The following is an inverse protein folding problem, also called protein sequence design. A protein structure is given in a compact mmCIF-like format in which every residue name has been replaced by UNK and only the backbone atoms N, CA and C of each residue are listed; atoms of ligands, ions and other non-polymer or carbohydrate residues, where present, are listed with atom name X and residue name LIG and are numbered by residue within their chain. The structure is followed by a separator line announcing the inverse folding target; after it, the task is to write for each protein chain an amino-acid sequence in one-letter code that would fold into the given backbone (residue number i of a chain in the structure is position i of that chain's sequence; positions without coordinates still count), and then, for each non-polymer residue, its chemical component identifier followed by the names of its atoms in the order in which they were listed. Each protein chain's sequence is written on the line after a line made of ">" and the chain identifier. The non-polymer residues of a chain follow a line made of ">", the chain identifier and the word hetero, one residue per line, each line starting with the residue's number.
data_IF_347391349701
#
_entry.id   IF_347391349701
#
_cell.length_a   1.000
_cell.length_b   1.000
_cell.length_c   1.000
_cell.angle_alpha   90.00
_cell.angle_beta   90.00
_cell.angle_gamma   90.00
#
_symmetry.space_group_name_H-M   'P 1'
#
loop_
_entity.id
_entity.type
_entity.pdbx_description
1 polymer ?
#
# COMPACT_ATOMS: atom_id res chain seq x y z
N UNK A 1 -10.91 26.93 -4.23
CA UNK A 1 -10.73 26.08 -2.48
C UNK A 1 -9.54 25.98 -2.33
N UNK A 2 -8.85 26.38 -0.95
CA UNK A 2 -7.93 25.65 -0.47
C UNK A 2 -7.45 25.13 0.53
N UNK A 3 -8.13 23.48 0.46
CA UNK A 3 -7.95 22.97 1.13
C UNK A 3 -6.90 21.69 0.18
N UNK A 4 -5.38 21.87 1.02
CA UNK A 4 -4.61 20.99 -0.26
C UNK A 4 -4.13 19.47 0.07
N UNK A 5 -4.32 18.49 -1.01
CA UNK A 5 -4.12 16.83 -0.36
C UNK A 5 -2.55 17.12 0.37
N UNK A 6 -2.40 16.46 1.19
CA UNK A 6 -1.12 16.59 1.80
C UNK A 6 -0.16 14.78 1.97
N UNK A 7 1.01 15.02 2.07
CA UNK A 7 1.54 13.97 2.19
C UNK A 7 2.04 13.81 4.05
N UNK A 8 1.28 12.48 4.70
CA UNK A 8 1.65 13.11 6.24
C UNK A 8 2.50 11.96 6.73
N UNK A 9 2.58 10.95 5.87
CA UNK A 9 3.65 10.08 6.23
C UNK A 9 4.13 9.12 4.98
N UNK A 10 5.44 8.90 4.53
CA UNK A 10 5.97 7.64 4.06
C UNK A 10 6.82 6.81 4.22
N UNK A 11 7.10 5.67 4.06
CA UNK A 11 7.81 4.71 4.09
C UNK A 11 7.99 3.47 2.65
N UNK A 12 9.36 3.06 2.83
CA UNK A 12 9.76 1.71 1.21
C UNK A 12 10.36 0.83 2.19
N UNK A 13 10.23 -0.51 1.75
CA UNK A 13 10.71 -1.61 2.05
C UNK A 13 12.21 -0.87 1.68
N UNK A 14 13.72 -1.97 1.64
CA UNK A 14 14.83 -2.00 0.98
C UNK A 14 14.07 -2.83 -0.78
N UNK A 15 15.00 -2.31 -1.47
CA UNK A 15 14.73 -3.22 -3.07
C UNK A 15 15.86 -4.52 -2.85
N UNK A 16 15.07 -5.50 -3.05
CA UNK A 16 15.77 -7.07 -2.80
C UNK A 16 16.09 -7.09 -4.62
N UNK A 17 17.06 -8.14 -4.35
CA UNK A 17 17.78 -8.45 -5.16
C UNK A 17 16.92 -9.67 -6.36
N UNK A 18 16.76 -10.20 -7.21
CA UNK A 18 16.35 -11.19 -8.09
C UNK A 18 16.25 -12.46 -7.34
N UNK A 19 15.37 -13.43 -6.61
CA UNK A 19 15.99 -14.30 -5.68
C UNK A 19 16.77 -14.28 -4.78
N UNK A 20 17.12 -12.67 -4.07
CA UNK A 20 17.21 -12.45 -2.79
C UNK A 20 16.62 -12.65 -1.91
N UNK A 21 16.66 -11.64 -0.27
CA UNK A 21 16.13 -12.07 1.26
C UNK A 21 14.84 -11.66 0.98
N UNK A 22 14.26 -11.37 0.48
CA UNK A 22 12.77 -11.30 -0.11
C UNK A 22 12.03 -11.96 -0.68
N UNK A 23 12.92 -13.08 -1.51
CA UNK A 23 12.07 -13.87 -2.51
C UNK A 23 11.30 -14.94 -1.41
N UNK A 24 11.18 -15.18 -0.29
CA UNK A 24 9.81 -16.15 0.00
C UNK A 24 8.66 -15.34 1.02
N UNK A 25 9.05 -14.24 0.45
CA UNK A 25 7.63 -13.19 0.88
C UNK A 25 7.16 -12.82 -0.57
N UNK A 26 5.52 -12.61 -0.17
CA UNK A 26 4.70 -12.23 -0.91
C UNK A 26 4.55 -10.44 -0.45
N UNK A 27 4.03 -10.40 -2.48
CA UNK A 27 4.16 -8.70 -2.22
C UNK A 27 3.25 -7.86 -1.42
N UNK A 28 2.14 -8.68 -0.48
CA UNK A 28 1.36 -7.92 0.55
C UNK A 28 1.91 -8.32 1.22
N UNK A 29 3.12 -8.66 1.52
CA UNK A 29 3.70 -8.84 2.91
C UNK A 29 4.86 -7.78 3.11
N UNK A 30 5.28 -7.29 2.05
CA UNK A 30 6.60 -5.82 2.03
C UNK A 30 5.56 -4.88 2.20
N UNK A 31 4.31 -4.46 1.35
CA UNK A 31 3.15 -4.20 1.25
C UNK A 31 2.94 -3.63 2.42
N UNK A 32 2.13 -4.59 3.46
CA UNK A 32 2.19 -4.50 4.50
C UNK A 32 2.97 -3.93 5.55
N UNK A 33 4.22 -3.72 5.58
CA UNK A 33 5.39 -3.25 6.24
C UNK A 33 5.69 -2.00 5.98
N UNK A 34 5.79 -1.62 4.67
CA UNK A 34 5.31 -0.41 4.16
C UNK A 34 4.21 0.39 4.64
N UNK A 35 3.09 -0.13 4.58
CA UNK A 35 2.00 0.63 4.94
C UNK A 35 2.17 0.81 6.73
N UNK A 36 2.47 -0.18 8.12
CA UNK A 36 2.41 0.13 8.89
C UNK A 36 3.51 1.30 9.29
N UNK A 37 4.33 1.16 8.48
CA UNK A 37 5.91 2.18 8.81
C UNK A 37 5.20 3.56 8.28
N UNK A 38 4.61 3.78 7.23
CA UNK A 38 3.75 5.02 6.71
C UNK A 38 2.66 5.71 7.68
N UNK A 39 2.07 4.77 8.19
CA UNK A 39 0.71 4.91 9.18
C UNK A 39 1.55 5.97 10.73
N UNK A 40 2.43 4.87 10.93
CA UNK A 40 2.91 5.13 12.19
C UNK A 40 3.94 6.35 12.19
N UNK A 41 4.27 6.80 10.91
CA UNK A 41 5.52 8.29 10.65
C UNK A 41 3.94 9.30 10.51
N UNK A 42 2.93 9.14 10.08
CA UNK A 42 1.95 9.74 9.92
C UNK A 42 1.48 11.12 11.34
N UNK A 43 1.50 9.74 12.11
CA UNK A 43 0.71 9.97 13.77
C UNK A 43 -0.66 9.62 13.46
N UNK A 44 -1.27 9.26 12.68
CA UNK A 44 -2.65 8.95 12.29
C UNK A 44 -2.88 7.46 12.95
N UNK A 45 -4.08 7.44 13.79
CA UNK A 45 -4.57 6.23 14.15
C UNK A 45 -4.92 5.58 13.26
N UNK A 46 -4.61 4.21 13.00
CA UNK A 46 -4.83 3.55 11.92
C UNK A 46 -6.72 3.02 11.21
N UNK A 47 -7.73 3.73 12.22
CA UNK A 47 -8.77 3.30 12.27
C UNK A 47 -9.23 4.37 11.37
N UNK A 48 -8.43 6.22 11.29
CA UNK A 48 -8.63 6.84 10.16
C UNK A 48 -8.22 6.44 8.93
N UNK A 49 -8.16 5.38 8.37
CA UNK A 49 -7.62 5.15 7.28
C UNK A 49 -8.99 4.80 6.22
N UNK A 50 -9.07 5.36 5.71
CA UNK A 50 -10.56 5.17 4.49
C UNK A 50 -10.52 3.97 3.96
N UNK A 51 -9.25 4.12 3.04
CA UNK A 51 -8.78 3.19 2.07
C UNK A 51 -7.36 2.89 1.97
N UNK A 52 -6.93 2.21 1.25
CA UNK A 52 -5.80 1.50 0.44
C UNK A 52 -5.85 1.34 -0.92
N UNK A 53 -5.22 2.19 -1.60
CA UNK A 53 -4.96 1.80 -3.34
C UNK A 53 -3.68 1.64 -3.20
N UNK A 54 -2.77 0.33 -3.87
CA UNK A 54 -2.42 -0.20 -3.54
C UNK A 54 -1.96 -1.09 -4.99
N UNK A 55 -0.64 -0.76 -5.78
CA UNK A 55 -0.53 -1.06 -7.28
C UNK A 55 0.33 -2.48 -7.03
N UNK A 56 0.11 -3.02 -7.64
CA UNK A 56 1.07 -4.38 -8.04
C UNK A 56 0.62 -5.18 -9.43
N UNK A 57 1.72 -4.91 -10.36
CA UNK A 57 1.48 -5.31 -11.69
C UNK A 57 1.25 -7.25 -11.91
N UNK A 58 2.01 -7.82 -10.61
CA UNK A 58 1.84 -9.72 -11.00
C UNK A 58 1.09 -9.43 -9.97
N UNK A 59 -0.27 -10.01 -10.28
CA UNK A 59 -0.81 -10.96 -9.15
C UNK A 59 -0.92 -12.44 -9.14
N UNK A 60 -0.49 -12.92 -10.08
CA UNK A 60 -0.45 -14.01 -10.15
C UNK A 60 0.20 -15.27 -9.11
N UNK A 61 -0.72 -15.92 -8.30
CA UNK A 61 -0.14 -16.39 -7.39
C UNK A 61 -0.43 -15.42 -6.01
N UNK A 62 -0.75 -14.37 -5.66
CA UNK A 62 -0.47 -13.97 -5.03
C UNK A 62 -1.83 -13.87 -3.86
N UNK A 63 -3.06 -14.20 -3.99
CA UNK A 63 -4.01 -15.13 -3.61
C UNK A 63 -4.96 -13.56 -3.83
N UNK A 64 -6.23 -13.16 -2.98
CA UNK A 64 -7.23 -12.60 -3.81
C UNK A 64 -6.70 -11.05 -2.95
N UNK A 65 -7.54 -9.71 -3.84
CA UNK A 65 -7.22 -8.61 -3.10
C UNK A 65 -5.71 -8.29 -2.12
N UNK A 66 -4.24 -8.22 -3.12
CA UNK A 66 -3.17 -8.40 -2.51
C UNK A 66 -3.45 -6.75 -1.97
N UNK A 67 -4.05 -5.68 -2.34
CA UNK A 67 -4.09 -4.34 -1.13
C UNK A 67 -4.58 -4.51 -0.39
N UNK A 68 -5.75 -5.29 -0.18
CA UNK A 68 -6.49 -5.55 1.16
C UNK A 68 -5.65 -6.79 2.52
N UNK A 69 -5.25 -7.32 1.14
CA UNK A 69 -4.10 -8.57 2.62
C UNK A 69 -2.59 -7.29 2.96
N UNK A 70 -2.41 -6.59 1.71
CA UNK A 70 -1.21 -5.70 2.28
C UNK A 70 -1.72 -4.98 4.12
N UNK A 71 -3.15 -3.87 3.95
CA UNK A 71 -3.90 -3.53 4.77
C UNK A 71 -3.94 -4.17 5.81
N UNK A 72 -4.56 -5.16 6.28
CA UNK A 72 -4.48 -6.44 7.13
C UNK A 72 -2.87 -6.23 8.13
N UNK A 73 -1.97 -6.95 7.02
CA UNK A 73 -0.82 -6.87 7.44
C UNK A 73 0.22 -5.88 8.07
N UNK A 74 -0.55 -4.50 7.34
CA UNK A 74 -0.10 -2.85 7.92
C UNK A 74 -0.74 -2.91 9.41
N UNK A 75 -1.38 -3.21 9.86
CA UNK A 75 -2.73 -3.28 10.88
C UNK A 75 -3.40 -2.38 10.76
N UNK A 76 -4.34 -2.41 9.83
CA UNK A 76 -5.48 -1.21 9.20
C UNK A 76 -6.86 -2.36 9.82
N UNK A 77 -7.81 -1.70 10.01
CA UNK A 77 -9.24 -2.49 10.73
C UNK A 77 -9.72 -3.38 9.02
N UNK A 78 -10.29 -3.89 9.52
CA UNK A 78 -11.53 -4.76 8.10
C UNK A 78 -12.82 -3.42 7.66
N UNK A 79 -12.63 -2.24 8.39
CA UNK A 79 -13.29 -1.58 8.16
C UNK A 79 -13.03 -0.59 6.67
N UNK A 80 -11.60 -0.35 6.62
CA UNK A 80 -10.79 0.24 5.67
C UNK A 80 -11.20 -0.20 4.33
N UNK A 81 -11.39 0.31 3.10
CA UNK A 81 -12.03 -0.18 1.71
C UNK A 81 -9.90 -0.72 1.46
N UNK A 82 -9.95 -1.03 0.15
CA UNK A 82 -9.09 -1.86 -0.60
C UNK A 82 -9.09 -2.02 -2.18
N UNK A 83 -8.26 -1.42 -2.95
CA UNK A 83 -8.58 -0.95 -4.33
C UNK A 83 -6.76 -1.62 -4.56
N UNK A 84 -6.49 -2.84 -5.30
CA UNK A 84 -5.27 -3.67 -5.97
C UNK A 84 -5.47 -3.11 -7.33
N UNK A 85 -4.55 -2.23 -8.24
CA UNK A 85 -4.15 -1.62 -9.38
C UNK A 85 -3.44 -2.33 -10.06
N UNK A 86 -3.52 -2.24 -11.37
CA UNK A 86 -1.83 -2.25 -12.25
C UNK A 86 -2.23 -1.31 -13.49
N UNK A 87 -1.05 -0.65 -13.26
CA UNK A 87 -0.92 0.56 -14.45
C UNK A 87 0.76 0.30 -14.90
N UNK A 88 1.35 -1.15 -14.81
CA UNK A 88 2.67 -2.06 -14.79
C UNK A 88 3.71 -0.70 -14.15
N UNK A 89 5.10 -0.60 -14.65
CA UNK A 89 5.72 0.65 -14.02
C UNK A 89 4.69 2.02 -13.00
N UNK A 90 3.84 2.42 -13.49
CA UNK A 90 3.39 3.14 -13.32
C UNK A 90 2.36 3.05 -12.08
N UNK A 91 1.79 1.91 -11.77
CA UNK A 91 1.22 1.46 -10.88
C UNK A 91 1.08 2.27 -9.29
N UNK A 92 2.39 2.61 -8.64
CA UNK A 92 2.34 3.06 -7.51
C UNK A 92 2.05 4.68 -7.91
N UNK A 93 1.95 5.42 -8.82
CA UNK A 93 1.83 6.66 -9.11
C UNK A 93 0.69 6.67 -9.02
N UNK A 94 -0.28 5.94 -9.94
CA UNK A 94 -1.55 5.71 -9.69
C UNK A 94 -2.37 5.57 -9.12
N UNK A 95 -2.07 5.30 -8.15
CA UNK A 95 -2.12 4.96 -6.88
C UNK A 95 -2.61 6.16 -5.95
N UNK A 96 -1.14 7.27 -6.00
CA UNK A 96 -1.23 8.13 -5.31
C UNK A 96 -1.78 9.62 -6.25
N UNK A 97 -2.21 9.13 -7.46
CA UNK A 97 -2.89 10.04 -8.11
C UNK A 97 -4.56 9.88 -8.16
N UNK A 98 -4.91 8.71 -7.80
CA UNK A 98 -6.27 8.11 -7.47
C UNK A 98 -6.79 8.44 -6.27
N UNK A 99 -6.25 9.06 -5.25
CA UNK A 99 -6.09 9.17 -4.16
C UNK A 99 -5.87 10.57 -3.59
N UNK A 100 -5.18 11.37 -4.63
CA UNK A 100 -5.41 12.70 -4.80
C UNK A 100 -7.05 13.20 -5.56
N UNK A 101 -7.56 12.34 -6.38
CA UNK A 101 -8.97 12.57 -7.06
C UNK A 101 -9.66 12.53 -6.44
N UNK A 102 -10.10 11.18 -5.90
CA UNK A 102 -10.78 10.73 -5.07
C UNK A 102 -11.65 11.65 -3.76
#
# INVERSE_FOLDING_TARGET
>A
MSDSIVILGAARTPLGAFLGDFASLAAHDLGGAAIKAAVERSGLAPEKVDEVLFGNCLMAGQGQAPARQAGFKGGLPASTGAVTLSKMCGSAMEAAMLAHDQ
#
